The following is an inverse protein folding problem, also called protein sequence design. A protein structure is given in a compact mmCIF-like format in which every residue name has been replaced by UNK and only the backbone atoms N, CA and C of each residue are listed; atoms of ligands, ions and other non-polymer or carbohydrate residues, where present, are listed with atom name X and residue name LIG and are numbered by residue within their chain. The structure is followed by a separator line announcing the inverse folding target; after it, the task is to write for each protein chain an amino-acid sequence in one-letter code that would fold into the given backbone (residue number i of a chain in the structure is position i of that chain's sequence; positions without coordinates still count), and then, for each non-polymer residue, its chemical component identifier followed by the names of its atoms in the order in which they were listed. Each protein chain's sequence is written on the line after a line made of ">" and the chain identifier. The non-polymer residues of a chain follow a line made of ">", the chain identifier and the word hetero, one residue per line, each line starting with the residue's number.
data_IF_743202145934
#
_entry.id   IF_743202145934
#
_cell.length_a   1.000
_cell.length_b   1.000
_cell.length_c   1.000
_cell.angle_alpha   90.00
_cell.angle_beta   90.00
_cell.angle_gamma   90.00
#
_symmetry.space_group_name_H-M   'P 1'
#
loop_
_entity.id
_entity.type
_entity.pdbx_description
1 polymer ?
#
# COMPACT_ATOMS: atom_id res chain seq x y z
N UNK A 1 7.34 -45.74 -20.74
CA UNK A 1 7.60 -44.42 -20.36
C UNK A 1 6.39 -44.12 -18.97
N UNK A 2 7.24 -43.81 -17.64
CA UNK A 2 5.97 -44.04 -16.96
C UNK A 2 6.10 -42.33 -16.61
N UNK A 3 4.70 -41.55 -16.92
CA UNK A 3 4.31 -40.31 -16.59
C UNK A 3 4.31 -39.76 -15.17
N UNK A 4 5.48 -38.64 -15.13
CA UNK A 4 5.93 -38.08 -13.74
C UNK A 4 4.55 -37.51 -13.64
N UNK A 5 3.29 -37.98 -12.68
CA UNK A 5 2.29 -37.20 -12.03
C UNK A 5 2.03 -35.94 -11.90
N UNK A 6 1.44 -35.22 -11.68
CA UNK A 6 1.62 -33.74 -10.87
C UNK A 6 1.72 -33.72 -9.63
N UNK A 7 1.28 -34.60 -8.73
CA UNK A 7 1.93 -34.81 -7.67
C UNK A 7 3.47 -34.59 -6.74
N UNK A 8 4.21 -34.84 -7.67
CA UNK A 8 5.16 -34.79 -7.62
C UNK A 8 6.04 -32.99 -7.86
N UNK A 9 5.01 -32.74 -8.15
CA UNK A 9 5.30 -30.97 -8.68
C UNK A 9 4.80 -30.27 -6.96
N UNK A 10 3.43 -30.61 -6.62
CA UNK A 10 3.08 -30.26 -5.18
C UNK A 10 3.73 -30.26 -4.50
N UNK A 11 4.49 -32.04 -4.66
CA UNK A 11 5.50 -32.40 -3.14
C UNK A 11 6.61 -31.53 -3.24
N UNK A 12 7.17 -31.00 -4.21
CA UNK A 12 8.36 -29.90 -4.76
C UNK A 12 7.97 -28.53 -4.02
N UNK A 13 7.01 -28.19 -3.89
CA UNK A 13 6.45 -26.91 -3.80
C UNK A 13 5.71 -26.87 -2.22
N UNK A 14 5.98 -28.13 -1.46
CA UNK A 14 5.64 -28.43 -0.33
C UNK A 14 6.69 -28.08 0.47
N UNK A 15 7.67 -28.73 -0.23
CA UNK A 15 9.58 -28.88 0.30
C UNK A 15 9.90 -27.19 0.10
N UNK A 16 9.94 -26.42 -0.63
CA UNK A 16 10.41 -25.57 -0.90
C UNK A 16 9.64 -24.39 0.26
N UNK A 17 8.30 -24.25 0.61
CA UNK A 17 7.41 -23.62 1.70
C UNK A 17 8.16 -24.33 3.05
N UNK A 18 9.16 -25.21 3.22
CA UNK A 18 9.44 -25.64 4.71
C UNK A 18 11.22 -24.70 4.91
N UNK A 19 11.49 -24.66 3.75
CA UNK A 19 12.20 -23.10 3.93
C UNK A 19 11.70 -22.21 4.45
N UNK A 20 12.37 -21.72 6.20
CA UNK A 20 12.20 -20.41 6.40
C UNK A 20 12.30 -19.81 5.91
N UNK A 21 10.75 -18.71 5.48
CA UNK A 21 10.90 -17.77 5.15
C UNK A 21 11.23 -16.82 5.98
N UNK A 22 12.64 -16.58 5.31
CA UNK A 22 13.70 -15.37 6.38
C UNK A 22 14.00 -13.90 5.31
N UNK A 23 13.33 -14.25 4.44
CA UNK A 23 13.43 -13.29 3.13
C UNK A 23 12.22 -12.63 3.22
N UNK A 24 11.44 -11.81 4.20
CA UNK A 24 10.65 -10.36 3.85
C UNK A 24 11.70 -9.42 2.85
N UNK A 25 11.09 -8.88 1.89
CA UNK A 25 11.12 -7.68 1.19
C UNK A 25 11.24 -6.62 1.92
N UNK A 26 11.81 -5.45 2.35
CA UNK A 26 12.12 -4.17 2.65
C UNK A 26 12.33 -3.50 1.38
N UNK A 27 10.83 -2.64 1.31
CA UNK A 27 10.54 -2.19 0.06
C UNK A 27 9.51 -1.12 0.76
N UNK A 28 9.62 -0.43 -0.63
CA UNK A 28 8.54 0.67 -0.19
C UNK A 28 8.48 2.03 -1.62
N UNK A 29 7.90 3.28 -1.21
CA UNK A 29 8.22 4.30 -2.24
C UNK A 29 8.32 5.94 -1.25
N UNK A 30 9.08 6.59 -1.52
CA UNK A 30 9.00 8.03 -0.79
C UNK A 30 9.14 9.40 -2.32
N UNK A 31 8.10 9.84 -1.50
CA UNK A 31 7.97 11.03 -2.75
C UNK A 31 7.00 12.19 -2.20
N UNK A 32 8.33 13.24 -2.84
CA UNK A 32 7.97 14.57 -2.40
C UNK A 32 7.10 15.15 -3.55
N UNK A 33 6.25 16.03 -3.49
CA UNK A 33 5.60 16.81 -4.36
C UNK A 33 5.81 18.28 -4.00
N UNK A 34 5.87 19.38 -5.03
CA UNK A 34 5.64 20.78 -4.92
C UNK A 34 5.07 21.06 -5.87
N UNK A 35 5.07 22.45 -6.00
CA UNK A 35 4.40 23.22 -6.91
C UNK A 35 5.92 23.88 -7.54
N UNK A 36 6.26 24.43 -9.01
CA UNK A 36 7.04 25.48 -9.41
C UNK A 36 6.47 26.67 -9.77
N UNK A 37 7.18 27.58 -10.17
CA UNK A 37 7.00 28.58 -10.21
C UNK A 37 5.70 29.17 -11.11
N UNK A 38 5.66 28.19 -12.14
CA UNK A 38 4.36 28.12 -12.55
C UNK A 38 2.98 27.79 -12.47
N UNK A 39 3.05 27.43 -11.35
CA UNK A 39 1.54 26.85 -10.88
C UNK A 39 1.56 25.21 -11.16
N UNK A 40 2.83 24.85 -11.66
CA UNK A 40 2.37 23.26 -11.86
C UNK A 40 2.98 22.09 -10.90
N UNK A 41 2.35 21.28 -10.58
CA UNK A 41 2.85 20.62 -9.64
C UNK A 41 3.91 19.32 -10.72
N UNK A 42 4.88 18.94 -9.38
CA UNK A 42 5.72 18.24 -9.78
C UNK A 42 6.45 16.99 -8.91
N UNK A 43 7.33 16.19 -9.41
CA UNK A 43 8.22 15.21 -8.12
C UNK A 43 9.68 16.15 -7.56
N UNK A 44 8.92 16.54 -6.20
CA UNK A 44 10.24 17.20 -6.23
C UNK A 44 11.08 16.17 -5.59
N UNK A 45 11.27 15.32 -5.13
CA UNK A 45 11.67 13.86 -4.47
C UNK A 45 11.18 12.84 -5.09
N UNK A 46 11.92 11.56 -5.38
CA UNK A 46 11.39 10.51 -5.33
C UNK A 46 12.74 9.41 -5.55
N UNK A 47 12.22 8.37 -4.23
CA UNK A 47 12.91 7.07 -4.18
C UNK A 47 11.43 5.85 -3.75
N UNK A 48 12.19 4.88 -4.96
CA UNK A 48 11.18 3.58 -5.10
C UNK A 48 12.52 2.58 -4.64
N UNK A 49 11.85 1.16 -4.11
CA UNK A 49 12.43 0.09 -4.13
C UNK A 49 11.50 -1.04 -3.90
N UNK A 50 12.05 -2.34 -4.82
CA UNK A 50 10.73 -3.18 -4.96
C UNK A 50 10.07 -3.65 -4.08
N UNK A 51 9.15 -4.17 -3.83
CA UNK A 51 8.14 -4.67 -5.04
C UNK A 51 7.63 -3.39 -5.99
N UNK A 52 7.84 -2.15 -4.95
CA UNK A 52 7.34 -1.00 -5.88
C UNK A 52 7.83 -0.64 -7.35
N UNK A 53 6.90 -0.31 -7.86
CA UNK A 53 7.47 0.48 -9.16
C UNK A 53 6.65 1.53 -9.39
N UNK A 54 7.35 3.28 -9.42
CA UNK A 54 6.54 4.16 -9.85
C UNK A 54 6.01 4.34 -11.28
N UNK A 55 4.88 4.90 -11.39
CA UNK A 55 4.58 5.47 -13.14
C UNK A 55 5.41 6.36 -13.34
N UNK A 56 5.66 6.94 -14.83
CA UNK A 56 5.68 7.81 -15.07
C UNK A 56 4.76 9.09 -14.95
N UNK A 57 5.14 9.86 -14.12
CA UNK A 57 4.14 11.33 -13.50
C UNK A 57 3.28 12.08 -14.64
N UNK A 58 1.78 12.26 -14.54
CA UNK A 58 1.13 12.70 -15.72
C UNK A 58 0.36 13.85 -14.65
N UNK A 59 0.90 15.03 -15.61
CA UNK A 59 -0.30 16.33 -15.08
C UNK A 59 -1.08 16.76 -16.08
N UNK A 60 -2.23 16.88 -15.25
CA UNK A 60 -3.79 16.93 -15.51
C UNK A 60 -4.01 18.09 -15.57
N UNK A 61 -4.01 18.59 -16.84
CA UNK A 61 -4.59 19.81 -16.48
C UNK A 61 -5.90 20.38 -16.48
N UNK A 62 -7.18 19.80 -16.29
CA UNK A 62 -8.43 19.54 -15.46
C UNK A 62 -8.76 20.13 -14.19
N UNK A 63 -7.33 19.08 -13.71
CA UNK A 63 -7.77 18.81 -11.65
C UNK A 63 -6.55 20.04 -11.65
N UNK A 64 -5.62 20.24 -12.27
CA UNK A 64 -4.28 21.02 -12.21
C UNK A 64 -3.25 19.90 -10.72
N UNK A 65 -3.38 18.54 -11.30
CA UNK A 65 -2.72 17.57 -10.03
C UNK A 65 -2.25 16.71 -10.84
N UNK A 66 -0.78 16.52 -9.71
CA UNK A 66 0.16 15.83 -10.18
C UNK A 66 -0.32 14.06 -10.09
N UNK A 67 -0.70 13.25 -11.28
CA UNK A 67 -1.35 12.36 -11.03
C UNK A 67 0.14 10.83 -11.06
N UNK A 68 -0.03 9.91 -10.56
CA UNK A 68 1.16 8.74 -9.76
C UNK A 68 0.32 7.61 -10.02
N UNK A 69 0.45 6.76 -10.32
CA UNK A 69 0.18 4.79 -10.03
C UNK A 69 1.55 4.60 -9.34
N UNK A 70 1.18 4.20 -8.52
CA UNK A 70 1.94 2.82 -8.25
C UNK A 70 1.96 1.25 -8.58
N UNK A 71 2.53 0.40 -9.13
CA UNK A 71 2.38 -0.64 -9.01
C UNK A 71 2.90 -1.56 -8.49
N UNK A 72 2.42 -3.38 -7.79
CA UNK A 72 3.44 -3.57 -7.21
C UNK A 72 3.74 -5.10 -7.87
N UNK A 73 4.28 -5.38 -9.08
CA UNK A 73 4.04 -6.54 -10.24
C UNK A 73 4.32 -7.61 -9.46
N UNK A 74 5.03 -8.00 -8.54
CA UNK A 74 5.01 -9.09 -7.98
C UNK A 74 3.65 -9.46 -7.48
N UNK A 75 3.52 -10.82 -6.44
CA UNK A 75 2.50 -11.59 -6.21
C UNK A 75 1.65 -10.92 -5.38
N UNK A 76 1.98 -10.07 -4.26
CA UNK A 76 1.40 -9.30 -3.05
C UNK A 76 2.38 -9.38 -1.92
N UNK A 77 1.99 -9.41 -0.96
CA UNK A 77 2.61 -9.10 0.49
C UNK A 77 2.77 -10.94 0.91
N UNK A 78 4.28 -10.90 1.35
CA UNK A 78 4.52 -12.65 1.72
C UNK A 78 4.80 -12.02 3.59
N UNK A 79 4.96 -13.56 3.70
CA UNK A 79 5.18 -13.60 5.04
C UNK A 79 6.81 -12.98 5.38
N UNK A 80 6.98 -11.90 6.18
CA UNK A 80 8.34 -11.16 6.56
C UNK A 80 8.38 -9.79 5.97
N UNK A 81 7.60 -9.36 4.81
CA UNK A 81 7.72 -8.47 4.48
C UNK A 81 7.37 -6.95 4.69
N UNK A 82 7.97 -5.71 4.63
CA UNK A 82 7.73 -4.86 4.79
C UNK A 82 7.86 -3.60 4.21
N UNK A 83 6.26 -3.27 3.88
CA UNK A 83 6.19 -1.74 2.47
C UNK A 83 6.02 -0.64 3.69
N UNK A 84 7.06 0.43 2.69
CA UNK A 84 7.05 1.59 3.47
C UNK A 84 6.24 2.38 1.92
N UNK A 85 4.95 3.47 2.52
CA UNK A 85 4.69 4.47 1.46
C UNK A 85 4.73 5.69 2.56
N UNK A 86 6.06 6.26 1.96
CA UNK A 86 6.13 7.96 3.04
C UNK A 86 5.74 8.80 1.61
N UNK A 87 4.78 9.75 1.73
CA UNK A 87 4.30 10.43 0.70
C UNK A 87 4.07 12.05 1.58
N UNK A 88 4.76 13.26 0.78
CA UNK A 88 4.63 14.30 1.65
C UNK A 88 4.13 15.78 0.42
N UNK A 89 3.07 16.42 0.27
CA UNK A 89 2.81 17.37 -0.95
C UNK A 89 2.70 18.99 0.03
N UNK A 90 3.76 19.43 -0.32
CA UNK A 90 3.96 20.57 -0.06
C UNK A 90 3.45 22.00 -1.20
N UNK A 91 3.42 23.32 -0.39
CA UNK A 91 3.34 24.71 -2.01
C UNK A 91 2.50 24.04 -2.73
N UNK A 92 0.94 24.61 -1.91
CA UNK A 92 0.17 24.30 -2.80
C UNK A 92 0.14 23.29 -3.99
N UNK A 93 0.90 22.27 -3.94
CA UNK A 93 0.63 21.55 -4.94
C UNK A 93 -0.76 20.37 -4.60
N UNK A 94 -1.26 19.72 -5.91
CA UNK A 94 -2.21 18.90 -5.86
C UNK A 94 -1.81 17.71 -6.58
N UNK A 95 -1.84 16.67 -5.95
CA UNK A 95 -1.40 15.01 -6.57
C UNK A 95 -2.45 14.45 -5.69
N UNK A 96 -2.35 13.42 -7.24
CA UNK A 96 -3.49 11.74 -6.94
C UNK A 96 -2.93 10.70 -6.52
N UNK A 97 -2.82 10.02 -5.84
CA UNK A 97 -1.70 8.77 -5.92
C UNK A 97 -3.14 7.78 -5.85
N UNK A 98 -3.34 6.33 -7.02
CA UNK A 98 -3.44 5.53 -6.99
C UNK A 98 -2.80 4.41 -7.50
N UNK A 99 -3.31 3.28 -7.52
CA UNK A 99 -3.10 1.97 -7.84
C UNK A 99 -4.12 1.04 -8.99
N UNK A 100 -3.04 0.94 -10.03
CA UNK A 100 -4.05 0.30 -11.09
C UNK A 100 -4.56 -1.00 -10.86
N UNK A 101 -4.35 -1.57 -9.82
CA UNK A 101 -5.10 -3.11 -9.25
C UNK A 101 -5.63 -3.15 -7.59
N UNK A 102 -5.77 -4.51 -7.47
CA UNK A 102 -5.52 -4.89 -6.02
C UNK A 102 -4.58 -5.45 -5.48
N UNK A 103 -4.14 -5.01 -4.24
CA UNK A 103 -2.87 -5.31 -3.44
C UNK A 103 -3.26 -6.91 -2.90
N UNK A 104 -2.77 -7.83 -3.10
CA UNK A 104 -3.31 -9.05 -2.45
C UNK A 104 -1.79 -9.32 -1.20
N UNK A 105 -2.65 -9.79 -0.10
CA UNK A 105 -1.59 -10.55 1.05
C UNK A 105 -2.19 -11.65 0.80
N UNK A 106 -1.35 -12.52 0.92
CA UNK A 106 -1.29 -14.02 0.62
C UNK A 106 -0.96 -14.47 1.81
N UNK A 107 -1.62 -16.36 1.48
CA UNK A 107 -1.60 -17.37 2.76
C UNK A 107 0.13 -17.15 3.20
N UNK A 108 0.51 -17.40 4.66
CA UNK A 108 1.15 -17.27 5.45
C UNK A 108 1.21 -18.47 6.64
N UNK A 109 2.09 -19.48 6.54
CA UNK A 109 2.08 -20.26 7.95
C UNK A 109 2.81 -19.85 8.74
N UNK A 110 3.55 -19.08 9.05
CA UNK A 110 3.94 -18.21 9.97
C UNK A 110 4.26 -16.78 10.02
N UNK A 111 4.52 -16.08 10.47
CA UNK A 111 5.36 -14.46 10.62
C UNK A 111 4.03 -13.55 10.10
N UNK A 112 4.36 -12.41 9.85
CA UNK A 112 3.68 -11.07 9.42
C UNK A 112 4.20 -10.54 8.42
N UNK A 113 3.02 -10.04 7.33
CA UNK A 113 3.13 -8.37 6.83
C UNK A 113 3.54 -7.39 7.26
N UNK A 114 4.08 -6.41 7.17
CA UNK A 114 4.03 -5.25 7.78
C UNK A 114 3.70 -3.84 6.21
N UNK A 115 2.61 -3.34 6.76
CA UNK A 115 2.16 -1.96 5.65
C UNK A 115 2.47 -0.50 6.68
N UNK A 116 3.45 0.12 6.11
CA UNK A 116 3.20 1.70 7.00
C UNK A 116 3.17 2.41 5.92
N UNK A 117 2.19 3.20 6.32
CA UNK A 117 1.80 4.79 5.41
C UNK A 117 2.07 6.01 6.42
N UNK A 118 2.72 6.84 5.50
CA UNK A 118 3.18 8.18 6.27
C UNK A 118 2.44 9.19 5.22
N UNK A 119 1.59 9.99 5.61
CA UNK A 119 0.99 10.90 4.17
C UNK A 119 1.02 12.24 4.98
N UNK A 120 2.04 13.46 4.66
CA UNK A 120 1.58 14.94 5.21
C UNK A 120 1.43 15.52 3.81
N UNK A 121 0.58 16.13 4.37
CA UNK A 121 -0.19 17.16 3.54
C UNK A 121 -0.03 19.18 4.07
N UNK A 122 0.94 19.62 3.47
CA UNK A 122 1.31 20.98 4.00
C UNK A 122 1.05 22.24 2.98
N UNK A 123 0.80 23.17 3.68
CA UNK A 123 1.26 24.38 2.60
C UNK A 123 -0.15 25.03 1.67
N UNK A 124 -1.34 24.81 2.18
CA UNK A 124 -2.27 25.10 1.39
C UNK A 124 -2.34 23.66 0.02
N UNK A 125 -1.62 22.65 0.63
CA UNK A 125 -1.66 21.36 -0.18
C UNK A 125 -3.01 20.57 -0.70
N UNK A 126 -3.30 19.58 -1.85
CA UNK A 126 -3.99 18.76 -1.51
C UNK A 126 -3.33 17.25 -2.18
N UNK A 127 -4.25 16.28 -1.22
CA UNK A 127 -3.52 14.90 -1.73
C UNK A 127 -4.78 13.88 -1.73
N UNK A 128 -5.17 13.64 -3.00
CA UNK A 128 -5.92 12.41 -2.95
C UNK A 128 -5.33 10.95 -2.89
N UNK A 129 -5.54 9.99 -2.03
CA UNK A 129 -4.62 8.82 -1.67
C UNK A 129 -5.75 7.68 -2.11
N UNK A 130 -5.60 7.33 -3.05
CA UNK A 130 -6.82 6.36 -3.37
C UNK A 130 -5.95 4.89 -4.11
N UNK A 131 -5.57 4.38 -3.12
CA UNK A 131 -5.06 2.59 -3.87
C UNK A 131 -5.89 1.64 -3.88
N UNK A 132 -6.15 0.44 -4.93
CA UNK A 132 -6.93 -0.19 -5.40
C UNK A 132 -6.89 -1.16 -3.93
N UNK A 133 -8.12 -1.91 -3.93
CA UNK A 133 -8.77 -3.03 -2.92
C UNK A 133 -7.39 -3.87 -2.07
N UNK A 134 -7.05 -4.42 -0.77
CA UNK A 134 -6.52 -4.64 -0.08
C UNK A 134 -7.49 -6.40 -0.23
N UNK A 135 -7.03 -7.41 0.01
CA UNK A 135 -7.43 -8.20 -0.59
C UNK A 135 -6.31 -9.19 0.58
N UNK A 136 -7.20 -9.81 1.37
CA UNK A 136 -6.96 -10.66 2.87
C UNK A 136 -7.27 -11.82 2.22
N UNK A 137 -6.19 -13.06 1.43
CA UNK A 137 -6.14 -13.89 1.69
C UNK A 137 -6.45 -14.88 2.80
N UNK A 138 -7.06 -16.22 2.16
CA UNK A 138 -6.84 -16.99 3.31
C UNK A 138 -5.51 -17.35 4.47
N UNK A 139 -5.84 -17.19 5.79
CA UNK A 139 -4.65 -17.58 6.33
C UNK A 139 -3.67 -16.09 6.53
N UNK A 140 -4.02 -15.20 5.62
CA UNK A 140 -2.88 -14.18 5.71
C UNK A 140 -2.75 -13.48 7.65
N UNK A 141 -1.61 -12.83 7.52
CA UNK A 141 -1.56 -12.01 8.78
C UNK A 141 -0.73 -10.92 8.10
N UNK A 142 -1.50 -9.49 8.65
CA UNK A 142 -1.03 -8.47 7.97
C UNK A 142 -1.30 -7.24 9.56
N UNK A 143 -0.54 -6.55 9.69
CA UNK A 143 -0.31 -5.33 10.20
C UNK A 143 -0.04 -4.27 9.59
N UNK A 144 -1.22 -3.25 9.54
CA UNK A 144 -1.20 -2.12 8.97
C UNK A 144 -1.13 -0.64 9.83
N UNK A 145 -0.19 -0.11 9.34
CA UNK A 145 -0.10 1.30 10.04
C UNK A 145 -0.24 2.87 9.63
N UNK A 146 -1.34 3.29 9.14
CA UNK A 146 -1.63 4.44 8.81
C UNK A 146 -1.34 5.70 10.10
N UNK A 147 -0.49 6.74 9.05
CA UNK A 147 0.06 8.32 9.68
C UNK A 147 -0.52 8.97 9.03
N UNK A 148 -1.71 9.91 8.91
CA UNK A 148 -1.35 11.06 8.37
C UNK A 148 -1.61 12.43 9.17
N UNK A 149 -0.81 13.05 8.50
CA UNK A 149 -0.64 14.99 8.80
C UNK A 149 -0.98 16.16 8.49
N UNK A 150 -2.06 16.41 8.45
CA UNK A 150 -2.73 17.49 7.47
C UNK A 150 -2.58 18.96 7.90
N UNK A 151 -1.87 19.88 7.53
CA UNK A 151 -2.07 21.32 8.13
C UNK A 151 -3.10 21.73 7.77
N UNK A 152 -3.73 23.08 8.16
CA UNK A 152 -4.99 23.72 9.09
C UNK A 152 -5.36 24.37 7.46
N UNK A 153 -4.70 24.77 7.07
CA UNK A 153 -4.86 25.34 5.32
C UNK A 153 -5.01 24.16 4.36
N UNK A 154 -4.69 23.08 4.39
CA UNK A 154 -4.31 21.80 3.77
C UNK A 154 -5.41 20.92 3.24
N UNK A 155 -5.72 20.04 2.26
CA UNK A 155 -6.48 18.35 2.82
C UNK A 155 -6.35 16.80 1.87
N UNK A 156 -7.11 16.41 2.51
CA UNK A 156 -6.82 14.97 1.93
C UNK A 156 -8.05 14.43 1.42
N UNK A 157 -8.18 13.43 0.90
CA UNK A 157 -9.09 12.36 0.52
C UNK A 157 -8.46 11.26 0.39
N UNK A 158 -8.56 10.42 1.99
CA UNK A 158 -7.99 9.06 2.04
C UNK A 158 -8.99 8.37 2.16
N UNK A 159 -8.65 7.06 1.17
CA UNK A 159 -9.88 6.39 0.47
C UNK A 159 -9.13 4.75 0.93
N UNK A 160 -9.44 3.84 1.64
CA UNK A 160 -9.10 2.65 2.07
C UNK A 160 -9.54 1.14 1.77
N UNK A 161 -10.14 0.97 0.87
CA UNK A 161 -10.90 -0.27 0.48
C UNK A 161 -10.25 -2.25 0.88
N UNK A 162 -10.73 -2.54 1.74
CA UNK A 162 -10.67 -3.91 2.06
C UNK A 162 -11.52 -4.80 2.03
N UNK A 163 -11.18 -6.19 1.07
CA UNK A 163 -11.71 -7.13 1.06
C UNK A 163 -11.29 -8.20 1.71
N UNK A 164 -12.33 -8.88 2.11
CA UNK A 164 -12.31 -10.28 3.30
C UNK A 164 -11.81 -11.32 2.73
N UNK A 165 -11.34 -11.06 1.46
CA UNK A 165 -10.69 -12.74 0.79
C UNK A 165 -11.18 -12.64 -0.94
N UNK A 166 -10.59 -14.12 -1.59
CA UNK A 166 -10.97 -14.07 -2.93
C UNK A 166 -12.38 -14.58 -3.13
N UNK A 167 -13.44 -14.11 -3.05
CA UNK A 167 -14.96 -14.28 -2.20
C UNK A 167 -15.46 -15.57 -3.35
N UNK A 168 -15.05 -15.11 -4.52
CA UNK A 168 -15.35 -15.94 -6.17
C UNK A 168 -14.59 -17.60 -6.16
N UNK A 169 -13.76 -17.37 -4.89
CA UNK A 169 -13.13 -18.58 -4.38
C UNK A 169 -13.54 -19.29 -3.16
N UNK A 170 -14.74 -18.81 -3.07
CA UNK A 170 -14.82 -19.37 -1.63
C UNK A 170 -14.10 -18.90 -0.69
N UNK A 171 -13.37 -18.01 -0.46
CA UNK A 171 -12.53 -17.19 0.62
C UNK A 171 -13.28 -15.84 1.36
N UNK A 172 -13.88 -15.84 2.07
CA UNK A 172 -14.69 -14.64 3.44
C UNK A 172 -13.96 -14.95 4.80
N UNK A 173 -13.55 -13.81 4.77
CA UNK A 173 -12.97 -13.47 5.82
C UNK A 173 -12.50 -15.13 6.70
N UNK A 174 -11.49 -15.86 5.94
CA UNK A 174 -10.64 -17.20 6.35
C UNK A 174 -9.46 -16.56 6.73
N UNK A 175 -9.22 -15.06 6.70
CA UNK A 175 -7.35 -14.39 7.03
C UNK A 175 -7.38 -15.09 8.20
N UNK A 176 -6.01 -15.48 9.05
CA UNK A 176 -5.09 -15.61 10.17
C UNK A 176 -5.91 -14.38 10.75
N UNK A 177 -5.42 -12.86 10.34
CA UNK A 177 -5.44 -11.79 11.25
C UNK A 177 -5.46 -10.42 10.54
N UNK A 178 -5.66 -9.92 10.56
CA UNK A 178 -5.60 -8.06 10.33
C UNK A 178 -5.80 -7.52 11.10
N UNK A 179 -4.71 -6.65 11.31
CA UNK A 179 -4.56 -5.52 12.30
C UNK A 179 -4.75 -4.10 11.56
N UNK A 180 -5.71 -3.52 11.83
CA UNK A 180 -5.32 -2.05 10.97
C UNK A 180 -5.14 -0.50 12.04
N UNK A 181 -4.29 0.25 12.16
CA UNK A 181 -4.23 1.42 12.64
C UNK A 181 -4.41 2.63 11.92
N UNK A 182 -5.31 3.74 11.81
CA UNK A 182 -5.35 4.76 10.79
C UNK A 182 -5.14 5.94 12.22
N UNK A 183 -4.48 6.88 11.95
CA UNK A 183 -4.39 7.95 12.95
C UNK A 183 -4.19 9.39 11.97
N UNK A 184 -5.25 10.20 12.05
CA UNK A 184 -4.99 11.37 11.07
C UNK A 184 -5.23 12.96 12.52
N UNK A 185 -3.98 13.61 12.15
CA UNK A 185 -3.74 14.74 12.78
C UNK A 185 -3.82 16.03 11.62
N UNK A 186 -4.76 17.20 12.22
CA UNK A 186 -4.82 18.33 11.46
C UNK A 186 -4.40 19.33 11.84
N UNK A 187 -3.11 19.80 11.83
CA UNK A 187 -2.49 20.63 12.69
C UNK A 187 -1.71 20.06 14.07
N UNK A 188 -1.90 20.67 14.71
CA UNK A 188 -1.84 19.99 16.27
C UNK A 188 -2.72 19.18 17.12
N UNK A 189 -3.80 18.42 16.50
CA UNK A 189 -4.87 18.39 17.04
C UNK A 189 -5.40 16.88 16.34
N UNK A 190 -4.92 15.81 16.96
CA UNK A 190 -5.98 14.53 16.36
C UNK A 190 -7.05 14.31 16.31
N UNK A 191 -7.30 14.63 14.83
CA UNK A 191 -8.56 14.83 13.95
C UNK A 191 -9.46 13.28 13.93
N UNK A 192 -8.86 12.10 13.81
CA UNK A 192 -9.48 10.93 13.86
C UNK A 192 -8.49 9.83 14.30
N UNK A 193 -9.16 8.62 15.16
CA UNK A 193 -8.09 7.22 15.37
C UNK A 193 -9.29 6.28 15.32
N UNK A 194 -8.62 5.70 14.52
CA UNK A 194 -9.25 4.59 14.11
C UNK A 194 -8.76 2.97 14.50
N UNK A 195 -8.69 2.03 15.09
CA UNK A 195 -7.88 0.76 15.90
C UNK A 195 -8.79 -0.58 15.08
N UNK A 196 -8.58 -1.16 14.71
CA UNK A 196 -9.24 -2.50 14.82
C UNK A 196 -8.50 -3.93 14.80
N UNK A 197 -8.55 -4.68 15.12
CA UNK A 197 -8.51 -6.48 15.02
C UNK A 197 -9.72 -7.15 14.38
N UNK A 198 -9.32 -7.59 13.41
CA UNK A 198 -10.07 -8.69 12.79
C UNK A 198 -9.42 -10.01 12.69
N UNK A 199 -9.88 -11.27 13.20
CA UNK A 199 -9.30 -12.60 13.85
C UNK A 199 -10.17 -13.67 12.99
#
# INVERSE_FOLDING_TARGET
>A
RTSRGLGDVYKRQDSILEMKNTFGLDGGVQLGCRRNGNGVPYLSSQHFSPPVHLSKPYFDEVTHSLLINLSCPTAGLLAGDRMLCDIEVTDQASMVVTTPGATRSHFMRSGIARVEQKLRVRDGSFLEFNPGALILQKATNLEQVTEVEVDDDAEILFVEKILPGRIAHGESFVFQKFSNRLSIKQGKQLALLESFVLD
#
